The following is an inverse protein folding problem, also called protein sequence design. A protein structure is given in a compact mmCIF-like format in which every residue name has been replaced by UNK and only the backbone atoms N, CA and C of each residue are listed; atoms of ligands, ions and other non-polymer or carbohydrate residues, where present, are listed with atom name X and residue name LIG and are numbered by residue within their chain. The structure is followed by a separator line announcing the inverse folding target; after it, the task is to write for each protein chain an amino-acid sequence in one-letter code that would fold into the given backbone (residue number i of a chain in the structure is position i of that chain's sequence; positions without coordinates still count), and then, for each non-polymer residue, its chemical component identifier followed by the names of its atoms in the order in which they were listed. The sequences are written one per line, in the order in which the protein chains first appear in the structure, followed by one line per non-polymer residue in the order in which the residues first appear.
data_IF_621430029955
#
_entry.id   IF_621430029955
#
_cell.length_a   1.000
_cell.length_b   1.000
_cell.length_c   1.000
_cell.angle_alpha   90.00
_cell.angle_beta   90.00
_cell.angle_gamma   90.00
#
_symmetry.space_group_name_H-M   'P 1'
#
loop_
_entity.id
_entity.type
_entity.pdbx_description
1 polymer ?
#
# COMPACT_ATOMS: atom_id res chain seq x y z
N UNK A 1 12.29 7.85 -3.53
CA UNK A 1 11.10 9.33 -3.47
C UNK A 1 11.10 10.12 -1.91
N UNK A 2 11.16 11.10 -1.81
CA UNK A 2 11.36 11.52 -0.78
C UNK A 2 9.83 11.87 0.22
N UNK A 3 9.98 11.28 1.60
CA UNK A 3 9.22 12.22 2.42
C UNK A 3 7.45 13.34 1.84
N UNK A 4 6.88 12.35 2.51
CA UNK A 4 5.29 12.93 2.79
C UNK A 4 5.14 13.76 1.99
N UNK A 5 4.30 13.46 0.78
CA UNK A 5 3.64 14.52 -0.38
C UNK A 5 2.28 14.59 0.31
N UNK A 6 1.93 15.57 0.97
CA UNK A 6 0.75 16.20 1.24
C UNK A 6 0.07 16.96 -0.10
N UNK A 7 -1.07 16.28 -0.42
CA UNK A 7 -2.18 17.58 -1.44
C UNK A 7 -3.46 17.29 -0.99
N UNK A 8 -3.66 18.30 -1.47
CA UNK A 8 -5.06 18.85 -0.80
C UNK A 8 -6.35 18.33 -1.55
N UNK A 9 -7.04 18.13 -0.91
CA UNK A 9 -8.50 17.17 -1.27
C UNK A 9 -9.06 17.58 -2.28
N UNK A 10 -9.15 19.13 -2.31
CA UNK A 10 -9.45 19.67 -3.84
C UNK A 10 -8.66 19.04 -4.97
N UNK A 11 -7.44 19.40 -5.17
CA UNK A 11 -6.26 18.33 -6.20
C UNK A 11 -6.67 17.63 -6.25
N UNK A 12 -6.89 16.35 -5.50
CA UNK A 12 -7.14 14.69 -5.73
C UNK A 12 -8.55 14.49 -6.27
N UNK A 13 -9.49 15.42 -6.09
CA UNK A 13 -11.06 15.55 -6.42
C UNK A 13 -10.74 15.91 -7.86
N UNK A 14 -10.13 17.26 -8.39
CA UNK A 14 -10.14 17.46 -9.79
C UNK A 14 -9.74 16.34 -10.55
N UNK A 15 -8.44 15.81 -10.07
CA UNK A 15 -7.90 14.97 -10.82
C UNK A 15 -8.63 13.27 -11.09
N UNK A 16 -9.79 13.12 -9.95
CA UNK A 16 -10.58 12.18 -9.84
C UNK A 16 -11.17 12.30 -10.93
N UNK A 17 -12.38 13.58 -11.08
CA UNK A 17 -13.02 13.90 -12.02
C UNK A 17 -12.59 13.47 -12.97
N UNK A 18 -11.43 13.93 -14.02
CA UNK A 18 -10.46 13.52 -14.95
C UNK A 18 -10.66 12.02 -15.39
N UNK A 19 -10.74 11.14 -14.64
CA UNK A 19 -10.93 9.45 -15.14
C UNK A 19 -12.17 9.20 -15.39
N UNK A 20 -13.34 9.77 -14.98
CA UNK A 20 -14.79 9.06 -15.55
C UNK A 20 -15.17 7.88 -14.34
N UNK A 21 -14.74 8.36 -13.05
CA UNK A 21 -14.77 7.32 -11.56
C UNK A 21 -15.67 7.88 -11.10
N UNK A 22 -16.58 6.96 -10.77
CA UNK A 22 -18.07 7.47 -10.04
C UNK A 22 -17.56 8.32 -8.45
N UNK A 23 -18.08 9.37 -8.40
CA UNK A 23 -18.28 10.18 -7.25
C UNK A 23 -18.50 9.61 -5.98
N UNK A 24 -19.56 8.46 -6.22
CA UNK A 24 -19.64 7.71 -4.92
C UNK A 24 -18.47 6.96 -3.99
N UNK A 25 -16.88 6.39 -5.43
CA UNK A 25 -16.29 6.09 -5.05
C UNK A 25 -15.20 6.59 -4.39
N UNK A 26 -15.27 8.10 -4.88
CA UNK A 26 -14.68 9.34 -4.44
C UNK A 26 -14.82 9.50 -2.66
N UNK A 27 -16.05 9.81 -3.02
CA UNK A 27 -16.47 9.58 -1.53
C UNK A 27 -16.42 8.97 -0.45
N UNK A 28 -16.44 7.35 -0.96
CA UNK A 28 -15.80 6.06 0.23
C UNK A 28 -14.77 6.33 0.33
N UNK A 29 -13.71 6.58 -0.46
CA UNK A 29 -12.49 6.52 -0.23
C UNK A 29 -12.37 7.72 0.60
N UNK A 30 -12.63 8.79 0.59
CA UNK A 30 -12.34 9.74 1.58
C UNK A 30 -12.90 9.62 3.04
N UNK A 31 -14.06 9.28 2.92
CA UNK A 31 -15.17 8.60 4.26
C UNK A 31 -13.90 7.67 4.88
N UNK A 32 -13.27 6.27 3.96
CA UNK A 32 -12.51 5.39 5.26
C UNK A 32 -11.15 6.07 5.20
N UNK A 33 -10.89 7.03 4.55
CA UNK A 33 -9.51 7.43 5.32
C UNK A 33 -9.80 8.66 5.96
N UNK A 34 -11.12 8.72 6.36
CA UNK A 34 -10.94 10.51 7.14
C UNK A 34 -10.44 11.24 6.60
N UNK A 35 -10.01 11.63 5.28
CA UNK A 35 -9.34 12.84 4.90
C UNK A 35 -10.23 13.86 4.99
N UNK A 36 -9.48 14.80 5.58
CA UNK A 36 -9.56 16.11 5.26
C UNK A 36 -8.91 17.39 4.37
N UNK A 37 -8.40 18.65 4.61
CA UNK A 37 -7.91 19.55 3.57
C UNK A 37 -6.58 18.75 2.66
N UNK A 38 -5.97 18.50 3.82
CA UNK A 38 -4.58 17.97 3.49
C UNK A 38 -4.33 16.61 3.79
N UNK A 39 -4.27 15.86 2.72
CA UNK A 39 -4.22 14.48 2.26
C UNK A 39 -2.75 14.00 2.39
N UNK A 40 -2.20 12.63 3.31
CA UNK A 40 -1.47 11.88 2.86
C UNK A 40 -1.23 11.14 1.40
N UNK A 41 -0.75 11.57 0.66
CA UNK A 41 -0.45 10.84 -0.91
C UNK A 41 -0.21 9.07 -0.88
N UNK A 42 0.05 8.65 0.24
CA UNK A 42 0.46 7.29 0.04
C UNK A 42 -0.73 7.03 1.26
N UNK A 43 -1.37 7.52 2.02
CA UNK A 43 -2.90 6.52 2.46
C UNK A 43 -4.09 7.16 1.56
N UNK A 44 -4.24 7.98 0.21
CA UNK A 44 -5.46 8.03 -0.41
C UNK A 44 -5.11 6.86 -1.44
N UNK A 45 -3.35 6.82 -1.83
CA UNK A 45 -3.44 5.23 -2.67
C UNK A 45 -4.02 4.28 -2.45
N UNK A 46 -3.57 3.98 -1.27
CA UNK A 46 -3.48 2.85 -0.39
C UNK A 46 -4.79 2.83 -0.49
N UNK A 47 -5.79 3.54 0.00
CA UNK A 47 -7.00 2.91 -0.02
C UNK A 47 -7.80 2.79 -1.13
N UNK A 48 -7.43 3.84 -2.31
CA UNK A 48 -8.23 3.50 -3.99
C UNK A 48 -7.87 2.26 -4.42
N UNK A 49 -6.44 1.69 -4.18
CA UNK A 49 -5.95 0.54 -4.55
C UNK A 49 -7.28 -0.63 -3.46
N UNK A 50 -7.22 -0.12 -2.59
CA UNK A 50 -8.37 -1.66 -1.58
C UNK A 50 -9.26 -1.15 -2.36
N UNK A 51 -9.87 -0.55 -3.64
CA UNK A 51 -11.27 -0.60 -4.09
C UNK A 51 -10.96 -1.40 -5.44
N UNK A 52 -10.09 -1.52 -6.15
CA UNK A 52 -10.24 -1.86 -6.88
C UNK A 52 -9.42 -3.49 -6.60
N UNK A 53 -8.64 -3.90 -5.71
CA UNK A 53 -8.13 -5.38 -5.22
C UNK A 53 -9.33 -6.28 -4.43
N UNK A 54 -8.94 -7.74 -4.96
CA UNK A 54 -9.11 -8.80 -3.76
C UNK A 54 -9.08 -8.72 -2.59
N UNK A 55 -8.42 -8.16 -1.81
CA UNK A 55 -8.37 -8.56 -0.31
C UNK A 55 -6.77 -7.55 -0.39
N UNK A 56 -5.96 -7.82 0.76
CA UNK A 56 -4.80 -6.70 1.35
C UNK A 56 -3.50 -7.52 0.94
N UNK A 57 -3.58 -8.58 0.24
CA UNK A 57 -2.52 -8.94 -0.55
C UNK A 57 -2.55 -8.68 -1.92
N UNK A 58 -4.10 -8.44 -2.31
CA UNK A 58 -4.03 -8.28 -3.45
C UNK A 58 -3.50 -6.58 -3.43
N UNK A 59 -4.27 -6.42 -2.93
CA UNK A 59 -3.36 -4.86 -2.48
C UNK A 59 -2.21 -4.21 -2.20
N UNK A 60 -1.08 -4.74 -1.41
CA UNK A 60 -0.27 -4.82 -1.85
C UNK A 60 0.99 -5.07 -2.88
N UNK A 61 0.12 -6.39 -3.74
CA UNK A 61 0.33 -6.33 -5.08
C UNK A 61 0.41 -5.67 -5.93
N UNK A 62 -0.36 -4.63 -5.86
CA UNK A 62 -0.89 -3.44 -6.74
C UNK A 62 0.13 -2.55 -6.52
N UNK A 63 0.26 -2.33 -5.18
CA UNK A 63 1.08 -0.80 -4.47
C UNK A 63 2.53 -1.39 -5.31
N UNK A 64 3.34 -2.62 -5.55
CA UNK A 64 4.65 -2.97 -5.59
C UNK A 64 4.19 -2.53 -7.10
N UNK A 65 3.34 -3.06 -8.07
CA UNK A 65 2.99 -2.84 -9.74
C UNK A 65 3.57 -1.14 -9.73
N UNK A 66 2.43 -0.46 -9.11
CA UNK A 66 2.43 0.86 -9.52
C UNK A 66 3.70 1.97 -9.02
N UNK A 67 4.31 1.44 -8.18
CA UNK A 67 4.82 2.31 -7.88
C UNK A 67 6.96 1.93 -7.84
N UNK A 68 7.04 0.52 -8.44
CA UNK A 68 8.31 0.34 -8.89
C UNK A 68 8.83 0.86 -10.46
N UNK A 69 10.18 0.82 -9.97
CA UNK A 69 10.90 1.07 -11.20
C UNK A 69 11.38 0.37 -12.12
N UNK A 70 10.97 -0.78 -12.37
CA UNK A 70 11.36 -2.06 -12.42
C UNK A 70 10.20 -2.16 -13.70
N UNK A 71 11.13 -2.45 -14.94
CA UNK A 71 10.45 -2.87 -16.34
C UNK A 71 8.82 -3.36 -16.32
N UNK A 72 8.19 -3.04 -16.71
CA UNK A 72 6.79 -3.85 -16.91
C UNK A 72 6.83 -5.51 -17.06
N UNK A 73 6.48 -6.32 -15.82
CA UNK A 73 6.66 -7.69 -16.25
C UNK A 73 7.81 -8.32 -15.22
N UNK A 74 8.07 -7.63 -14.67
CA UNK A 74 9.68 -7.81 -13.96
C UNK A 74 9.36 -7.82 -12.49
N UNK A 75 10.23 -7.86 -11.21
CA UNK A 75 9.65 -8.33 -10.32
C UNK A 75 8.83 -7.29 -9.37
N UNK A 76 8.25 -5.93 -9.85
CA UNK A 76 8.27 -4.68 -9.14
C UNK A 76 8.56 -4.60 -8.37
N UNK A 77 9.97 -4.37 -7.70
CA UNK A 77 10.61 -4.23 -6.52
C UNK A 77 10.19 -2.57 -6.18
N UNK A 78 9.99 -2.67 -4.94
CA UNK A 78 10.05 -1.40 -4.26
C UNK A 78 10.94 -1.16 -3.22
N UNK A 79 11.52 0.29 -2.29
CA UNK A 79 11.92 0.03 -1.14
C UNK A 79 11.21 -0.43 0.16
N UNK A 80 11.82 -1.50 0.47
CA UNK A 80 11.21 -1.81 1.98
C UNK A 80 10.68 -1.10 3.02
N UNK A 81 11.19 0.00 3.44
CA UNK A 81 10.73 1.09 4.51
C UNK A 81 9.05 1.65 3.60
N UNK A 82 9.19 1.95 2.08
CA UNK A 82 7.69 2.52 1.84
C UNK A 82 6.98 1.37 1.28
N UNK A 83 7.12 -0.09 1.17
CA UNK A 83 6.11 -1.28 1.53
C UNK A 83 5.43 -1.22 3.02
N UNK A 84 6.21 -1.02 4.20
CA UNK A 84 6.44 -1.25 5.13
C UNK A 84 5.05 -0.32 5.98
N UNK A 85 5.23 0.98 5.30
CA UNK A 85 4.19 2.04 5.64
C UNK A 85 2.95 1.64 5.08
N UNK A 86 2.67 1.19 3.74
CA UNK A 86 1.43 0.52 3.63
C UNK A 86 0.68 -0.39 3.98
N UNK A 87 1.79 -1.24 4.25
CA UNK A 87 1.03 -2.95 5.06
C UNK A 87 0.46 -2.28 6.34
N UNK A 88 1.25 -1.12 7.29
CA UNK A 88 1.31 -1.07 8.33
C UNK A 88 -0.35 -0.03 8.58
N UNK A 89 0.12 0.92 7.62
CA UNK A 89 -1.77 1.59 7.45
C UNK A 89 -2.93 0.96 6.76
N UNK A 90 -2.54 -0.11 6.29
CA UNK A 90 -4.06 -1.17 5.42
C UNK A 90 -4.03 -1.54 6.57
N UNK A 91 -3.30 -2.94 7.53
CA UNK A 91 -3.59 -3.56 8.77
C UNK A 91 -4.21 -2.64 9.59
N UNK A 92 -3.68 -1.40 9.94
CA UNK A 92 -4.42 -0.52 11.36
C UNK A 92 -5.66 -0.14 10.94
N UNK A 93 -6.13 0.17 9.53
CA UNK A 93 -7.82 0.52 8.71
C UNK A 93 -8.47 -0.71 8.51
N UNK A 94 -8.01 -2.11 8.36
CA UNK A 94 -8.48 -3.11 8.53
C UNK A 94 -9.16 -3.78 10.20
N UNK A 95 -8.69 -3.54 10.81
CA UNK A 95 -8.43 -3.24 12.49
C UNK A 95 -8.26 -5.13 13.08
N UNK A 96 -8.22 -5.71 12.13
CA UNK A 96 -8.81 -7.56 12.32
C UNK A 96 -7.27 -7.58 12.82
N UNK A 97 -6.15 -7.48 12.15
CA UNK A 97 -4.73 -8.10 12.45
C UNK A 97 -3.69 -7.46 13.10
N UNK A 98 -3.50 -8.15 14.35
CA UNK A 98 -2.77 -7.40 15.84
C UNK A 98 -1.85 -6.75 15.24
N UNK A 99 -1.40 -6.23 16.28
CA UNK A 99 0.23 -5.63 16.04
C UNK A 99 1.75 -7.02 15.94
N UNK A 100 0.83 -7.87 16.82
CA UNK A 100 1.89 -8.47 16.81
C UNK A 100 2.17 -9.82 15.41
N UNK A 101 1.19 -9.72 14.42
CA UNK A 101 1.32 -10.52 13.52
C UNK A 101 2.11 -9.01 12.69
N UNK A 102 1.64 -8.40 12.43
CA UNK A 102 2.15 -7.23 11.48
C UNK A 102 3.73 -6.98 11.74
N UNK A 103 4.17 -7.31 13.29
CA UNK A 103 5.53 -7.13 13.65
C UNK A 103 5.98 -8.19 13.13
N UNK A 104 5.33 -9.76 13.44
CA UNK A 104 5.99 -10.56 12.78
C UNK A 104 5.92 -10.82 11.06
N UNK A 105 5.46 -9.97 10.39
CA UNK A 105 5.36 -10.19 9.07
C UNK A 105 6.79 -9.19 8.80
N UNK A 106 6.57 -7.76 9.15
CA UNK A 106 7.80 -7.12 8.59
C UNK A 106 9.03 -7.33 9.30
N UNK A 107 9.27 -8.02 10.73
CA UNK A 107 10.52 -8.75 10.84
C UNK A 107 11.11 -10.24 9.91
N UNK A 108 9.58 -11.02 9.48
CA UNK A 108 10.24 -11.96 8.80
C UNK A 108 10.88 -11.46 7.43
N UNK A 109 10.20 -10.32 6.61
CA UNK A 109 10.79 -9.49 5.52
C UNK A 109 11.82 -9.42 5.32
N UNK A 110 12.06 -8.73 6.64
CA UNK A 110 13.37 -7.86 7.15
C UNK A 110 14.96 -8.29 6.94
N UNK A 111 14.29 -9.77 8.29
CA UNK A 111 15.85 -10.60 8.20
C UNK A 111 15.87 -11.25 6.96
N UNK A 112 15.24 -11.98 6.10
CA UNK A 112 15.30 -13.41 5.08
C UNK A 112 15.08 -12.45 3.96
N UNK A 113 15.19 -11.33 3.68
CA UNK A 113 14.54 -10.69 2.48
C UNK A 113 15.45 -9.30 2.28
N UNK A 114 15.45 -8.29 3.02
CA UNK A 114 15.58 -6.66 3.10
C UNK A 114 17.17 -7.04 2.75
N UNK A 115 18.11 -7.79 3.81
CA UNK A 115 19.23 -7.34 3.89
C UNK A 115 19.77 -8.16 2.51
N UNK A 116 18.99 -8.90 1.92
CA UNK A 116 20.22 -10.05 0.81
C UNK A 116 19.36 -9.21 -0.24
N UNK A 117 18.35 -8.20 -0.56
CA UNK A 117 17.79 -7.69 -1.76
C UNK A 117 18.24 -5.76 -1.68
N UNK A 118 19.51 -5.47 -0.81
CA UNK A 118 20.00 -3.98 -1.02
C UNK A 118 18.60 -3.04 -0.91
N UNK A 119 17.43 -3.61 0.57
CA UNK A 119 16.40 -2.49 1.18
C UNK A 119 15.61 -2.78 0.27
N UNK A 120 15.23 -3.67 -0.55
CA UNK A 120 14.14 -3.77 -1.74
C UNK A 120 13.23 -4.76 -1.07
N UNK A 121 12.03 -4.86 -1.63
CA UNK A 121 11.15 -5.91 -1.58
C UNK A 121 9.88 -6.24 -2.54
N UNK A 122 9.81 -7.30 -3.31
CA UNK A 122 8.67 -7.30 -4.13
C UNK A 122 7.76 -8.63 -3.77
N UNK A 123 6.45 -8.76 -4.49
CA UNK A 123 5.53 -9.61 -4.17
C UNK A 123 5.79 -10.92 -3.78
N UNK A 124 6.90 -11.83 -4.30
CA UNK A 124 7.00 -12.93 -4.16
C UNK A 124 7.99 -13.06 -2.63
N UNK A 125 8.80 -12.20 -1.99
CA UNK A 125 9.10 -12.30 -0.72
C UNK A 125 7.59 -12.05 0.39
N UNK A 126 6.58 -11.93 0.32
CA UNK A 126 5.26 -11.57 0.96
C UNK A 126 4.36 -12.82 0.93
N UNK A 127 4.58 -13.33 -0.61
CA UNK A 127 3.84 -14.56 -0.75
C UNK A 127 4.48 -15.50 -0.74
N UNK A 128 5.86 -15.71 -0.02
CA UNK A 128 6.63 -16.30 0.33
C UNK A 128 6.09 -17.61 1.30
N UNK A 129 6.18 -19.16 1.17
CA UNK A 129 4.94 -19.67 1.72
C UNK A 129 5.60 -19.92 3.36
N UNK A 130 6.42 -19.02 3.86
CA UNK A 130 7.05 -19.23 5.10
C UNK A 130 6.70 -17.80 5.47
N UNK A 131 5.98 -16.76 4.57
CA UNK A 131 6.12 -15.47 5.37
C UNK A 131 4.71 -15.99 6.12
N UNK A 132 4.54 -15.22 7.31
CA UNK A 132 3.37 -15.08 7.92
C UNK A 132 2.22 -14.78 7.02
N UNK A 133 0.90 -15.11 7.31
CA UNK A 133 -0.54 -14.18 6.15
C UNK A 133 -0.13 -13.02 6.48
N UNK A 134 -0.32 -12.37 5.45
CA UNK A 134 -0.74 -10.62 5.74
C UNK A 134 -2.15 -10.48 6.25
N UNK A 135 -2.92 -11.42 6.60
CA UNK A 135 -4.64 -11.03 6.85
C UNK A 135 -5.33 -12.55 7.20
N UNK A 136 -6.08 -12.56 7.92
CA UNK A 136 -6.51 -13.91 8.66
C UNK A 136 -7.18 -14.56 7.88
#
# INVERSE_FOLDING_TARGET
FSSKRTISLQQIKEKYEDLDIPQEQFDDIVQIGSFNDNVQWDHFLAIALTKISKNLTDTLIKICELLTSDPPGANARIPFEQWKKFYRYLAELDGDISEERIKQVIDYLANEWVIRQNDMIHPRNFLHPECPKLEG
#
